data_IF_364746280723
#
_entry.id   IF_364746280723
#
_cell.length_a   1.000
_cell.length_b   1.000
_cell.length_c   1.000
_cell.angle_alpha   90.00
_cell.angle_beta   90.00
_cell.angle_gamma   90.00
#
_symmetry.space_group_name_H-M   'P 1'
#
loop_
_entity.id
_entity.type
_entity.pdbx_description
1 polymer ?
2 non-polymer ?
3 non-polymer ?
4 water ?
#
# COMPACT_ATOMS: atom_id res chain seq x y z
N UNK A 1 -29.76 -13.26 6.47
CA UNK A 1 -28.84 -12.50 5.58
C UNK A 1 -27.96 -13.45 4.78
N UNK A 2 -26.96 -12.90 4.10
CA UNK A 2 -26.05 -13.66 3.26
C UNK A 2 -25.11 -14.58 4.05
N UNK A 3 -24.97 -15.81 3.60
CA UNK A 3 -24.10 -16.76 4.27
C UNK A 3 -22.64 -16.47 4.02
N UNK A 4 -21.79 -16.96 4.90
CA UNK A 4 -20.36 -16.77 4.75
C UNK A 4 -19.93 -17.47 3.48
N UNK A 5 -20.54 -18.63 3.22
CA UNK A 5 -20.19 -19.40 2.03
C UNK A 5 -20.39 -18.56 0.77
N UNK A 6 -21.53 -17.88 0.67
CA UNK A 6 -21.81 -17.05 -0.49
C UNK A 6 -20.81 -15.88 -0.62
N UNK A 7 -20.47 -15.25 0.49
CA UNK A 7 -19.51 -14.14 0.45
C UNK A 7 -18.16 -14.64 -0.04
N UNK A 8 -17.73 -15.78 0.51
CA UNK A 8 -16.44 -16.34 0.12
C UNK A 8 -16.45 -16.69 -1.36
N UNK A 9 -17.53 -17.30 -1.84
CA UNK A 9 -17.63 -17.69 -3.24
C UNK A 9 -17.61 -16.47 -4.16
N UNK A 10 -18.35 -15.44 -3.78
CA UNK A 10 -18.40 -14.21 -4.57
C UNK A 10 -17.00 -13.55 -4.68
N UNK A 11 -16.31 -13.37 -3.55
CA UNK A 11 -15.00 -12.73 -3.62
C UNK A 11 -13.98 -13.59 -4.35
N UNK A 12 -14.06 -14.90 -4.18
CA UNK A 12 -13.15 -15.81 -4.88
C UNK A 12 -13.38 -15.63 -6.41
N UNK A 13 -14.64 -15.49 -6.80
CA UNK A 13 -14.98 -15.34 -8.22
C UNK A 13 -14.42 -14.06 -8.83
N UNK A 14 -14.20 -13.03 -8.01
CA UNK A 14 -13.65 -11.77 -8.50
C UNK A 14 -12.21 -12.00 -8.95
N UNK A 15 -11.46 -12.79 -8.18
CA UNK A 15 -10.09 -13.10 -8.57
C UNK A 15 -10.10 -14.08 -9.73
N UNK A 16 -11.01 -15.05 -9.73
CA UNK A 16 -11.07 -16.01 -10.83
C UNK A 16 -11.35 -15.29 -12.15
N UNK A 17 -12.32 -14.38 -12.15
CA UNK A 17 -12.67 -13.62 -13.36
C UNK A 17 -11.48 -12.85 -13.91
N UNK A 18 -10.61 -12.38 -13.04
CA UNK A 18 -9.44 -11.60 -13.47
C UNK A 18 -8.34 -12.55 -13.94
N UNK A 19 -8.63 -13.85 -13.85
CA UNK A 19 -7.66 -14.86 -14.25
C UNK A 19 -6.31 -14.65 -13.59
N UNK A 20 -6.32 -14.42 -12.29
CA UNK A 20 -5.07 -14.28 -11.55
C UNK A 20 -5.26 -15.03 -10.24
N UNK A 21 -4.26 -15.01 -9.38
CA UNK A 21 -4.34 -15.67 -8.07
C UNK A 21 -4.13 -14.55 -7.04
N UNK A 22 -5.03 -14.46 -6.07
CA UNK A 22 -4.86 -13.41 -5.07
C UNK A 22 -5.67 -13.62 -3.81
N UNK A 23 -5.44 -12.74 -2.85
CA UNK A 23 -6.14 -12.80 -1.58
C UNK A 23 -6.45 -11.37 -1.14
N UNK A 24 -7.45 -11.22 -0.28
CA UNK A 24 -7.73 -9.91 0.30
C UNK A 24 -8.03 -10.15 1.77
N UNK A 25 -7.25 -9.50 2.63
CA UNK A 25 -7.40 -9.64 4.07
C UNK A 25 -8.15 -8.43 4.61
N UNK A 26 -9.18 -8.69 5.40
CA UNK A 26 -10.00 -7.64 6.00
C UNK A 26 -9.83 -7.72 7.52
N UNK A 27 -9.75 -6.58 8.17
CA UNK A 27 -9.60 -6.58 9.61
C UNK A 27 -10.71 -5.74 10.25
N UNK A 28 -11.37 -6.30 11.25
CA UNK A 28 -12.45 -5.63 11.97
C UNK A 28 -12.09 -5.77 13.45
N UNK A 29 -11.73 -4.65 14.06
CA UNK A 29 -11.30 -4.67 15.44
C UNK A 29 -9.98 -5.43 15.41
N UNK A 30 -9.92 -6.54 16.14
CA UNK A 30 -8.73 -7.38 16.19
C UNK A 30 -8.84 -8.64 15.32
N UNK A 31 -9.99 -8.86 14.67
CA UNK A 31 -10.18 -10.07 13.84
C UNK A 31 -9.83 -9.95 12.35
N UNK A 32 -9.05 -10.91 11.87
CA UNK A 32 -8.62 -10.95 10.47
C UNK A 32 -9.51 -11.92 9.68
N UNK A 33 -9.93 -11.51 8.48
CA UNK A 33 -10.74 -12.36 7.61
C UNK A 33 -10.04 -12.46 6.26
N UNK A 34 -9.78 -13.68 5.82
CA UNK A 34 -9.09 -13.91 4.57
C UNK A 34 -10.05 -14.38 3.47
N UNK A 35 -10.02 -13.69 2.34
CA UNK A 35 -10.88 -14.02 1.20
C UNK A 35 -10.05 -14.05 -0.11
N UNK A 36 -10.61 -14.61 -1.17
CA UNK A 36 -9.89 -14.65 -2.43
C UNK A 36 -9.85 -16.05 -3.01
N UNK A 37 -8.98 -16.26 -4.00
CA UNK A 37 -8.86 -17.57 -4.62
C UNK A 37 -7.53 -18.26 -4.40
N UNK A 38 -6.71 -17.73 -3.51
CA UNK A 38 -5.42 -18.35 -3.18
C UNK A 38 -5.08 -17.94 -1.75
N UNK A 39 -5.91 -18.39 -0.80
CA UNK A 39 -5.77 -18.04 0.61
C UNK A 39 -4.38 -18.20 1.24
N UNK A 40 -3.59 -19.17 0.76
CA UNK A 40 -2.26 -19.36 1.31
C UNK A 40 -1.30 -18.17 1.07
N UNK A 41 -1.65 -17.25 0.19
CA UNK A 41 -0.81 -16.10 -0.04
C UNK A 41 -0.78 -15.22 1.23
N UNK A 42 -1.81 -15.35 2.07
CA UNK A 42 -1.94 -14.54 3.30
C UNK A 42 -0.68 -14.41 4.14
N UNK A 43 0.07 -15.52 4.30
CA UNK A 43 1.28 -15.45 5.10
C UNK A 43 2.56 -15.66 4.31
N UNK A 44 2.50 -15.38 3.01
CA UNK A 44 3.71 -15.47 2.19
C UNK A 44 4.31 -14.06 2.00
N UNK A 45 5.64 -13.99 1.96
CA UNK A 45 6.33 -12.70 1.80
C UNK A 45 6.49 -12.23 0.36
N UNK A 46 6.23 -10.95 0.10
CA UNK A 46 6.38 -10.36 -1.23
C UNK A 46 7.03 -8.98 -1.09
N UNK A 47 7.60 -8.43 -2.16
CA UNK A 47 8.20 -7.12 -2.03
C UNK A 47 7.00 -6.20 -1.86
N UNK A 48 7.14 -5.15 -1.04
CA UNK A 48 6.04 -4.20 -0.80
C UNK A 48 5.76 -3.29 -2.00
N UNK A 49 6.76 -3.12 -2.85
CA UNK A 49 6.66 -2.24 -4.01
C UNK A 49 6.20 -0.85 -3.54
N UNK A 50 5.31 -0.20 -4.27
CA UNK A 50 4.87 1.14 -3.89
C UNK A 50 4.19 1.30 -2.54
N UNK A 51 3.75 0.20 -1.92
CA UNK A 51 3.10 0.32 -0.62
C UNK A 51 4.10 0.87 0.38
N UNK A 52 5.38 0.64 0.11
CA UNK A 52 6.42 1.14 1.00
C UNK A 52 6.42 2.67 1.04
N UNK A 53 5.85 3.32 0.02
CA UNK A 53 5.85 4.77 0.00
C UNK A 53 5.22 5.33 1.26
N UNK A 54 4.18 4.68 1.76
CA UNK A 54 3.53 5.14 2.97
C UNK A 54 4.55 5.28 4.09
N UNK A 55 5.41 4.29 4.23
CA UNK A 55 6.39 4.33 5.30
C UNK A 55 7.56 5.24 4.94
N UNK A 56 7.89 5.32 3.65
CA UNK A 56 9.01 6.16 3.20
C UNK A 56 8.64 7.60 3.60
N UNK A 57 7.41 8.00 3.28
CA UNK A 57 6.95 9.34 3.61
C UNK A 57 7.00 9.59 5.12
N UNK A 58 6.48 8.65 5.92
CA UNK A 58 6.48 8.78 7.38
C UNK A 58 7.89 9.07 7.89
N UNK A 59 8.84 8.26 7.43
CA UNK A 59 10.22 8.41 7.84
C UNK A 59 10.81 9.74 7.39
N UNK A 60 10.57 10.08 6.12
CA UNK A 60 11.10 11.31 5.57
C UNK A 60 10.66 12.53 6.35
N UNK A 61 9.36 12.60 6.65
CA UNK A 61 8.81 13.73 7.38
C UNK A 61 9.24 13.76 8.85
N UNK A 62 9.15 12.62 9.52
CA UNK A 62 9.53 12.55 10.93
C UNK A 62 10.98 12.99 11.11
N UNK A 63 11.85 12.57 10.18
CA UNK A 63 13.28 12.90 10.29
C UNK A 63 13.71 14.18 9.55
N UNK A 64 12.73 15.02 9.24
CA UNK A 64 12.97 16.30 8.58
C UNK A 64 13.74 16.28 7.26
N UNK A 65 13.51 15.25 6.46
CA UNK A 65 14.16 15.16 5.17
C UNK A 65 13.31 15.87 4.12
N UNK A 66 12.10 16.25 4.50
CA UNK A 66 11.19 16.96 3.61
C UNK A 66 9.98 17.46 4.39
N UNK A 67 9.18 18.30 3.76
CA UNK A 67 7.97 18.85 4.38
C UNK A 67 6.82 18.52 3.42
N UNK A 68 5.58 18.71 3.85
CA UNK A 68 4.45 18.40 2.98
C UNK A 68 4.21 19.37 1.84
N UNK A 69 4.83 20.55 1.86
CA UNK A 69 4.62 21.46 0.73
C UNK A 69 5.86 21.63 -0.15
N UNK A 70 6.97 21.03 0.26
CA UNK A 70 8.19 21.10 -0.55
C UNK A 70 7.90 20.50 -1.93
N UNK A 71 8.39 21.16 -2.96
CA UNK A 71 8.18 20.69 -4.32
C UNK A 71 9.46 19.99 -4.79
N UNK A 72 9.35 18.70 -5.12
CA UNK A 72 10.50 17.96 -5.64
C UNK A 72 10.50 18.24 -7.14
N UNK A 73 11.53 18.94 -7.61
CA UNK A 73 11.63 19.32 -9.01
C UNK A 73 12.04 18.17 -9.92
N UNK A 74 11.38 18.05 -11.07
CA UNK A 74 11.73 17.04 -12.06
C UNK A 74 13.10 17.50 -12.58
N UNK A 75 14.06 16.58 -12.71
CA UNK A 75 15.39 16.95 -13.17
C UNK A 75 15.52 17.07 -14.69
N UNK A 76 14.42 16.89 -15.40
CA UNK A 76 14.44 16.99 -16.84
C UNK A 76 14.81 15.74 -17.60
N UNK A 77 15.14 14.66 -16.89
CA UNK A 77 15.49 13.41 -17.58
C UNK A 77 14.24 12.58 -17.86
N UNK A 78 14.28 11.82 -18.93
CA UNK A 78 13.16 11.00 -19.35
C UNK A 78 12.71 10.05 -18.23
N UNK A 79 11.41 10.00 -17.98
CA UNK A 79 10.86 9.12 -16.94
C UNK A 79 10.06 8.00 -17.62
N UNK A 80 9.75 6.96 -16.87
CA UNK A 80 8.99 5.85 -17.41
C UNK A 80 7.64 6.34 -17.95
N UNK A 81 7.04 7.32 -17.27
CA UNK A 81 5.75 7.85 -17.68
C UNK A 81 5.76 9.39 -17.73
N UNK A 82 5.11 9.96 -18.76
CA UNK A 82 5.04 11.42 -18.94
C UNK A 82 4.50 12.09 -17.69
N UNK A 83 3.55 11.42 -17.03
CA UNK A 83 2.92 11.95 -15.82
C UNK A 83 3.93 12.20 -14.70
N UNK A 84 5.06 11.51 -14.72
CA UNK A 84 6.08 11.71 -13.70
C UNK A 84 7.06 12.83 -14.08
N UNK A 85 6.98 13.32 -15.30
CA UNK A 85 7.93 14.36 -15.72
C UNK A 85 7.50 15.76 -15.33
N UNK A 86 7.31 15.97 -14.05
CA UNK A 86 6.90 17.25 -13.52
C UNK A 86 7.33 17.38 -12.06
N UNK A 87 7.16 18.59 -11.53
CA UNK A 87 7.51 18.92 -10.17
C UNK A 87 6.35 18.55 -9.27
N UNK A 88 6.65 17.91 -8.12
CA UNK A 88 5.58 17.52 -7.23
C UNK A 88 5.94 17.38 -5.77
N UNK A 89 4.91 17.43 -4.94
CA UNK A 89 5.07 17.29 -3.51
C UNK A 89 4.99 15.78 -3.25
N UNK A 90 5.27 15.40 -2.01
CA UNK A 90 5.22 14.02 -1.56
C UNK A 90 3.81 13.48 -1.80
N UNK A 91 2.81 14.26 -1.41
CA UNK A 91 1.43 13.86 -1.60
C UNK A 91 1.05 13.63 -3.06
N UNK A 92 1.51 14.51 -3.95
CA UNK A 92 1.21 14.37 -5.37
C UNK A 92 1.93 13.12 -5.90
N UNK A 93 3.15 12.91 -5.44
CA UNK A 93 3.92 11.76 -5.87
C UNK A 93 3.31 10.47 -5.32
N UNK A 94 2.60 10.57 -4.19
CA UNK A 94 1.95 9.39 -3.59
C UNK A 94 0.81 8.97 -4.52
N UNK A 95 -0.01 9.95 -4.92
CA UNK A 95 -1.15 9.72 -5.80
C UNK A 95 -0.76 9.24 -7.20
N UNK A 96 0.42 9.65 -7.68
CA UNK A 96 0.88 9.27 -9.00
C UNK A 96 1.85 8.10 -8.95
N UNK A 97 2.14 7.60 -7.76
CA UNK A 97 3.09 6.50 -7.60
C UNK A 97 4.43 6.90 -8.23
N UNK A 98 4.78 8.18 -8.10
CA UNK A 98 6.02 8.72 -8.64
C UNK A 98 7.28 8.19 -7.93
N UNK A 99 7.70 7.00 -8.31
CA UNK A 99 8.88 6.37 -7.72
C UNK A 99 10.13 7.24 -7.68
N UNK A 100 10.38 8.03 -8.73
CA UNK A 100 11.58 8.88 -8.70
C UNK A 100 11.61 9.83 -7.50
N UNK A 101 10.47 10.37 -7.13
CA UNK A 101 10.42 11.30 -6.01
C UNK A 101 10.74 10.53 -4.73
N UNK A 102 10.18 9.34 -4.59
CA UNK A 102 10.43 8.58 -3.38
C UNK A 102 11.83 8.00 -3.34
N UNK A 103 12.46 7.83 -4.50
CA UNK A 103 13.86 7.35 -4.51
C UNK A 103 14.74 8.49 -4.01
N UNK A 104 14.40 9.73 -4.40
CA UNK A 104 15.14 10.89 -3.93
C UNK A 104 14.95 11.02 -2.41
N UNK A 105 13.72 10.81 -1.94
CA UNK A 105 13.48 10.90 -0.50
C UNK A 105 14.32 9.85 0.23
N UNK A 106 14.35 8.62 -0.30
CA UNK A 106 15.14 7.56 0.35
C UNK A 106 16.61 7.96 0.38
N UNK A 107 17.11 8.55 -0.71
CA UNK A 107 18.51 8.95 -0.75
C UNK A 107 18.83 10.03 0.28
N UNK A 108 17.88 10.92 0.53
CA UNK A 108 18.09 11.98 1.52
C UNK A 108 18.16 11.33 2.89
N UNK A 109 17.26 10.38 3.14
CA UNK A 109 17.25 9.71 4.43
C UNK A 109 18.57 8.95 4.62
N UNK A 110 19.02 8.26 3.58
CA UNK A 110 20.27 7.54 3.68
C UNK A 110 20.14 6.11 4.18
N UNK A 111 21.00 5.23 3.70
CA UNK A 111 20.94 3.81 4.08
C UNK A 111 20.91 3.56 5.59
N UNK A 112 21.84 4.14 6.32
CA UNK A 112 21.89 3.93 7.76
C UNK A 112 20.62 4.34 8.52
N UNK A 113 20.12 5.54 8.25
CA UNK A 113 18.92 6.01 8.93
C UNK A 113 17.71 5.17 8.48
N UNK A 114 17.69 4.81 7.20
CA UNK A 114 16.57 4.04 6.69
C UNK A 114 16.52 2.66 7.35
N UNK A 115 17.65 1.98 7.43
CA UNK A 115 17.66 0.66 8.07
C UNK A 115 17.20 0.74 9.52
N UNK A 116 17.63 1.78 10.25
CA UNK A 116 17.24 1.93 11.65
C UNK A 116 15.75 2.21 11.81
N UNK A 117 15.21 3.04 10.93
CA UNK A 117 13.79 3.38 11.02
C UNK A 117 12.89 2.22 10.58
N UNK A 118 13.30 1.49 9.56
CA UNK A 118 12.49 0.35 9.12
C UNK A 118 12.48 -0.70 10.26
N UNK A 119 13.61 -0.83 10.95
CA UNK A 119 13.75 -1.76 12.09
C UNK A 119 12.87 -1.27 13.23
N UNK A 120 12.98 0.01 13.55
CA UNK A 120 12.20 0.62 14.63
C UNK A 120 10.70 0.37 14.44
N UNK A 121 10.26 0.46 13.19
CA UNK A 121 8.85 0.26 12.87
C UNK A 121 8.47 -1.22 12.74
N UNK A 122 9.46 -2.09 12.54
CA UNK A 122 9.19 -3.53 12.43
C UNK A 122 8.31 -3.83 11.20
N UNK A 123 8.71 -3.27 10.07
CA UNK A 123 7.98 -3.43 8.81
C UNK A 123 8.45 -4.71 8.10
N UNK A 124 7.55 -5.66 7.88
CA UNK A 124 7.89 -6.88 7.17
C UNK A 124 9.11 -7.59 7.75
N UNK A 125 10.01 -8.04 6.89
CA UNK A 125 11.21 -8.73 7.37
C UNK A 125 12.26 -7.73 7.82
N UNK A 126 11.90 -6.44 7.73
CA UNK A 126 12.77 -5.36 8.16
C UNK A 126 14.16 -5.25 7.53
N UNK A 127 14.45 -6.05 6.51
CA UNK A 127 15.78 -6.00 5.88
C UNK A 127 15.83 -5.17 4.59
N UNK A 128 16.60 -4.08 4.57
CA UNK A 128 16.68 -3.27 3.35
C UNK A 128 17.95 -3.47 2.54
N UNK A 129 18.86 -4.30 3.04
CA UNK A 129 20.08 -4.57 2.30
C UNK A 129 21.06 -3.42 2.20
N UNK A 130 21.71 -3.29 1.04
CA UNK A 130 22.70 -2.26 0.83
C UNK A 130 22.36 -1.14 -0.16
N UNK A 131 21.28 -1.30 -0.92
CA UNK A 131 20.87 -0.27 -1.91
C UNK A 131 19.67 0.51 -1.38
N UNK A 132 19.91 1.72 -0.88
CA UNK A 132 18.85 2.54 -0.31
C UNK A 132 17.74 2.99 -1.28
N UNK A 133 17.98 2.92 -2.58
CA UNK A 133 16.97 3.39 -3.52
C UNK A 133 16.14 2.37 -4.29
N UNK A 134 16.24 1.10 -3.95
CA UNK A 134 15.41 0.12 -4.65
C UNK A 134 15.09 -1.13 -3.83
N UNK A 135 15.36 -1.09 -2.53
CA UNK A 135 15.13 -2.26 -1.68
C UNK A 135 13.68 -2.71 -1.57
N UNK A 136 12.75 -1.78 -1.75
CA UNK A 136 11.33 -2.09 -1.65
C UNK A 136 10.76 -2.54 -2.99
N UNK A 137 11.58 -2.40 -4.03
CA UNK A 137 11.14 -2.77 -5.37
C UNK A 137 11.62 -4.14 -5.80
N UNK A 138 12.83 -4.52 -5.43
CA UNK A 138 13.35 -5.80 -5.86
C UNK A 138 13.89 -6.66 -4.74
N UNK A 139 13.65 -6.25 -3.50
CA UNK A 139 14.17 -7.02 -2.39
C UNK A 139 15.41 -6.32 -1.88
N UNK A 140 15.99 -6.76 -0.75
CA UNK A 140 15.55 -7.88 0.08
C UNK A 140 14.36 -7.65 0.99
N UNK A 141 13.82 -6.43 1.02
CA UNK A 141 12.67 -6.17 1.89
C UNK A 141 11.43 -6.89 1.39
N UNK A 142 10.78 -7.62 2.28
CA UNK A 142 9.55 -8.33 1.93
C UNK A 142 8.57 -8.23 3.08
N UNK A 143 7.30 -8.48 2.78
CA UNK A 143 6.25 -8.37 3.77
C UNK A 143 5.06 -9.22 3.34
N UNK A 144 4.29 -9.73 4.31
CA UNK A 144 3.13 -10.56 3.97
C UNK A 144 1.87 -9.70 3.96
N UNK A 145 0.78 -10.21 3.36
CA UNK A 145 -0.47 -9.45 3.32
C UNK A 145 -1.03 -9.25 4.74
N UNK A 146 -0.76 -10.20 5.64
CA UNK A 146 -1.22 -10.06 7.02
C UNK A 146 -0.48 -8.87 7.67
N UNK A 147 0.83 -8.79 7.45
CA UNK A 147 1.60 -7.70 8.02
C UNK A 147 1.14 -6.36 7.38
N UNK A 148 0.80 -6.38 6.09
CA UNK A 148 0.36 -5.13 5.44
C UNK A 148 -0.98 -4.65 5.99
N UNK A 149 -1.94 -5.55 6.21
CA UNK A 149 -3.22 -5.13 6.74
C UNK A 149 -3.04 -4.61 8.19
N UNK A 150 -2.10 -5.19 8.92
CA UNK A 150 -1.82 -4.74 10.29
C UNK A 150 -1.12 -3.37 10.27
N UNK A 151 -0.28 -3.13 9.25
CA UNK A 151 0.39 -1.84 9.13
C UNK A 151 -0.68 -0.79 8.81
N UNK A 152 -1.63 -1.14 7.95
CA UNK A 152 -2.71 -0.22 7.61
C UNK A 152 -3.56 0.08 8.86
N UNK A 153 -3.81 -0.95 9.66
CA UNK A 153 -4.60 -0.83 10.89
C UNK A 153 -3.90 0.14 11.83
N UNK A 154 -2.59 -0.08 12.04
CA UNK A 154 -1.79 0.80 12.89
C UNK A 154 -1.80 2.26 12.38
N UNK A 155 -1.57 2.48 11.08
CA UNK A 155 -1.56 3.86 10.57
C UNK A 155 -2.95 4.50 10.69
N UNK A 156 -3.98 3.76 10.32
CA UNK A 156 -5.34 4.28 10.42
C UNK A 156 -5.65 4.78 11.83
N UNK A 157 -5.18 4.04 12.84
CA UNK A 157 -5.45 4.42 14.22
C UNK A 157 -4.32 5.17 14.91
N UNK A 158 -3.35 5.64 14.12
CA UNK A 158 -2.23 6.40 14.65
C UNK A 158 -1.42 5.66 15.71
N UNK A 159 -1.22 4.36 15.52
CA UNK A 159 -0.46 3.55 16.48
C UNK A 159 1.00 3.40 16.11
N UNK A 160 1.39 3.82 14.91
CA UNK A 160 2.79 3.69 14.52
C UNK A 160 3.59 4.65 15.39
N UNK A 161 4.89 4.35 15.59
CA UNK A 161 5.77 5.19 16.41
C UNK A 161 6.28 6.48 15.74
N UNK A 162 5.35 7.35 15.37
CA UNK A 162 5.65 8.63 14.74
C UNK A 162 4.72 9.65 15.36
N UNK A 163 5.12 10.91 15.38
CA UNK A 163 4.28 11.97 15.92
C UNK A 163 2.92 11.82 15.27
N UNK A 164 1.85 12.11 16.00
CA UNK A 164 0.55 11.94 15.39
C UNK A 164 0.33 12.92 14.23
N UNK A 165 1.08 14.02 14.21
CA UNK A 165 0.96 15.00 13.12
C UNK A 165 1.52 14.36 11.84
N UNK A 166 2.65 13.68 11.99
CA UNK A 166 3.27 13.00 10.86
C UNK A 166 2.29 11.99 10.24
N UNK A 167 1.68 11.17 11.09
CA UNK A 167 0.74 10.16 10.63
C UNK A 167 -0.45 10.78 9.93
N UNK A 168 -0.95 11.88 10.48
CA UNK A 168 -2.09 12.56 9.86
C UNK A 168 -1.72 13.12 8.49
N UNK A 169 -0.50 13.63 8.35
CA UNK A 169 -0.06 14.19 7.07
C UNK A 169 -0.07 13.12 5.99
N UNK A 170 0.53 11.98 6.29
CA UNK A 170 0.59 10.88 5.33
C UNK A 170 -0.80 10.32 5.04
N UNK A 171 -1.65 10.24 6.05
CA UNK A 171 -3.00 9.74 5.80
C UNK A 171 -3.75 10.65 4.83
N UNK A 172 -3.59 11.97 4.96
CA UNK A 172 -4.28 12.90 4.07
C UNK A 172 -3.86 12.63 2.62
N UNK A 173 -2.66 12.11 2.45
CA UNK A 173 -2.12 11.82 1.12
C UNK A 173 -2.71 10.59 0.47
N UNK A 174 -3.38 9.76 1.24
CA UNK A 174 -3.91 8.50 0.72
C UNK A 174 -5.39 8.42 0.36
N UNK A 175 -6.13 9.53 0.39
CA UNK A 175 -7.55 9.44 0.05
C UNK A 175 -7.68 9.19 -1.44
N UNK A 176 -8.20 8.02 -1.81
CA UNK A 176 -8.35 7.71 -3.22
C UNK A 176 -9.79 7.56 -3.66
N UNK A 177 -10.74 7.59 -2.73
CA UNK A 177 -12.13 7.43 -3.13
C UNK A 177 -13.16 7.67 -2.04
N UNK A 178 -14.34 8.12 -2.47
CA UNK A 178 -15.44 8.35 -1.56
C UNK A 178 -16.65 7.65 -2.16
N UNK A 179 -17.35 6.88 -1.32
CA UNK A 179 -18.53 6.14 -1.79
C UNK A 179 -19.56 6.00 -0.69
N UNK A 180 -20.75 6.55 -0.93
CA UNK A 180 -21.85 6.46 0.02
C UNK A 180 -21.48 6.82 1.45
N UNK A 181 -20.85 7.98 1.63
CA UNK A 181 -20.46 8.40 2.97
C UNK A 181 -19.19 7.75 3.49
N UNK A 182 -18.69 6.77 2.74
CA UNK A 182 -17.47 6.06 3.12
C UNK A 182 -16.25 6.60 2.39
N UNK A 183 -15.14 6.73 3.10
CA UNK A 183 -13.91 7.21 2.49
C UNK A 183 -12.90 6.07 2.45
N UNK A 184 -12.27 5.89 1.29
CA UNK A 184 -11.28 4.85 1.13
C UNK A 184 -9.87 5.43 1.01
N UNK A 185 -9.01 5.08 1.97
CA UNK A 185 -7.61 5.51 1.97
C UNK A 185 -6.80 4.27 1.61
N UNK A 186 -5.92 4.39 0.62
CA UNK A 186 -5.11 3.23 0.23
C UNK A 186 -3.96 3.61 -0.68
N UNK A 187 -3.01 2.68 -0.82
CA UNK A 187 -1.87 2.87 -1.70
C UNK A 187 -1.74 1.59 -2.54
N UNK A 188 -1.72 1.76 -3.87
CA UNK A 188 -1.58 0.60 -4.74
C UNK A 188 -0.10 0.28 -4.84
N UNK A 189 0.20 -0.87 -5.42
CA UNK A 189 1.58 -1.29 -5.55
C UNK A 189 1.68 -2.30 -6.68
N UNK A 190 2.77 -2.27 -7.44
CA UNK A 190 3.00 -3.17 -8.55
C UNK A 190 4.49 -3.43 -8.62
N UNK A 191 4.92 -4.61 -8.17
CA UNK A 191 6.33 -4.95 -8.23
C UNK A 191 6.66 -5.55 -9.58
N UNK A 192 7.08 -4.72 -10.53
CA UNK A 192 7.42 -5.20 -11.87
C UNK A 192 8.82 -5.77 -12.00
N UNK A 193 9.67 -5.51 -11.02
CA UNK A 193 11.05 -5.99 -11.08
C UNK A 193 11.33 -7.32 -10.43
N UNK A 194 10.28 -8.09 -10.20
CA UNK A 194 10.42 -9.42 -9.61
C UNK A 194 9.53 -10.37 -10.42
N UNK A 195 9.81 -11.67 -10.31
CA UNK A 195 9.03 -12.67 -11.02
C UNK A 195 8.63 -13.75 -10.03
N UNK A 196 7.32 -14.03 -9.92
CA UNK A 196 6.26 -13.37 -10.66
C UNK A 196 6.05 -11.96 -10.13
N UNK A 197 5.26 -11.16 -10.84
CA UNK A 197 5.00 -9.80 -10.41
C UNK A 197 3.91 -9.77 -9.38
N UNK A 198 4.05 -8.92 -8.36
CA UNK A 198 3.06 -8.83 -7.31
C UNK A 198 2.27 -7.53 -7.41
N UNK A 199 0.99 -7.60 -7.09
CA UNK A 199 0.12 -6.43 -7.12
C UNK A 199 -0.42 -6.26 -5.70
N UNK A 200 -0.59 -5.02 -5.25
CA UNK A 200 -1.08 -4.70 -3.91
C UNK A 200 -2.07 -3.52 -3.95
N UNK A 201 -2.93 -3.46 -2.95
CA UNK A 201 -3.82 -2.32 -2.73
C UNK A 201 -4.10 -2.43 -1.23
N UNK A 202 -3.39 -1.62 -0.47
CA UNK A 202 -3.49 -1.64 0.98
C UNK A 202 -3.99 -0.31 1.55
N UNK A 203 -4.96 -0.39 2.47
CA UNK A 203 -5.50 0.82 3.06
C UNK A 203 -6.58 0.52 4.06
N UNK A 204 -7.61 1.36 4.12
CA UNK A 204 -8.70 1.12 5.04
C UNK A 204 -9.88 1.95 4.61
N UNK A 205 -11.04 1.59 5.13
CA UNK A 205 -12.27 2.29 4.83
C UNK A 205 -12.67 3.08 6.09
N UNK A 206 -13.04 4.34 5.91
CA UNK A 206 -13.48 5.12 7.05
C UNK A 206 -14.97 5.28 6.82
N UNK A 207 -15.75 4.57 7.62
CA UNK A 207 -17.20 4.63 7.48
C UNK A 207 -17.74 5.90 8.13
N UNK A 208 -18.93 6.31 7.70
CA UNK A 208 -19.57 7.51 8.24
C UNK A 208 -19.54 7.50 9.77
N UNK A 209 -19.89 6.37 10.36
CA UNK A 209 -19.91 6.23 11.82
C UNK A 209 -18.52 6.37 12.45
N UNK A 210 -17.52 6.70 11.65
CA UNK A 210 -16.18 6.86 12.18
C UNK A 210 -15.35 5.59 12.30
N UNK A 211 -15.98 4.42 12.20
CA UNK A 211 -15.25 3.15 12.30
C UNK A 211 -14.32 2.95 11.11
N UNK A 212 -13.15 2.39 11.36
CA UNK A 212 -12.18 2.15 10.28
C UNK A 212 -11.98 0.66 10.01
N UNK A 213 -12.15 0.26 8.76
CA UNK A 213 -11.98 -1.14 8.39
C UNK A 213 -10.79 -1.31 7.44
N UNK A 214 -9.64 -1.73 7.98
CA UNK A 214 -8.38 -1.97 7.25
C UNK A 214 -8.46 -3.15 6.29
N UNK A 215 -7.68 -3.09 5.21
CA UNK A 215 -7.65 -4.17 4.23
C UNK A 215 -6.35 -4.22 3.44
N UNK A 216 -6.08 -5.36 2.84
CA UNK A 216 -4.90 -5.55 2.00
C UNK A 216 -5.17 -6.61 0.93
N UNK A 217 -5.20 -6.16 -0.32
CA UNK A 217 -5.40 -7.01 -1.48
C UNK A 217 -3.99 -7.34 -2.01
N UNK A 218 -3.76 -8.61 -2.32
CA UNK A 218 -2.46 -9.01 -2.85
C UNK A 218 -2.73 -10.06 -3.91
N UNK A 219 -2.22 -9.83 -5.13
CA UNK A 219 -2.44 -10.77 -6.22
C UNK A 219 -1.25 -10.81 -7.17
N UNK A 220 -1.25 -11.76 -8.08
CA UNK A 220 -0.15 -11.83 -9.04
C UNK A 220 -0.53 -10.98 -10.24
N UNK A 221 0.34 -10.06 -10.65
CA UNK A 221 0.05 -9.23 -11.81
C UNK A 221 0.59 -9.96 -13.04
N UNK A 222 -0.22 -10.02 -14.10
CA UNK A 222 0.22 -10.70 -15.32
C UNK A 222 0.33 -9.75 -16.50
N UNK A 223 1.19 -10.13 -17.44
CA UNK A 223 1.44 -9.34 -18.65
C UNK A 223 0.12 -8.96 -19.30
N UNK A 224 -0.02 -7.67 -19.59
CA UNK A 224 -1.24 -7.19 -20.22
C UNK A 224 -2.42 -7.14 -19.26
N UNK A 225 -2.15 -6.90 -17.99
CA UNK A 225 -3.22 -6.82 -17.00
C UNK A 225 -3.30 -5.37 -16.55
N UNK A 226 -4.51 -4.90 -16.27
CA UNK A 226 -4.74 -3.53 -15.86
C UNK A 226 -4.55 -3.28 -14.36
N UNK A 227 -3.82 -2.23 -14.03
CA UNK A 227 -3.60 -1.90 -12.63
C UNK A 227 -4.92 -1.63 -11.93
N UNK A 228 -5.89 -1.15 -12.69
CA UNK A 228 -7.20 -0.85 -12.14
C UNK A 228 -7.96 -2.14 -11.76
N UNK A 229 -7.37 -3.30 -12.05
CA UNK A 229 -8.03 -4.56 -11.69
C UNK A 229 -7.88 -4.74 -10.17
N UNK A 230 -6.80 -4.22 -9.61
CA UNK A 230 -6.60 -4.32 -8.16
C UNK A 230 -7.69 -3.52 -7.46
N UNK A 231 -8.05 -2.40 -8.06
CA UNK A 231 -9.08 -1.53 -7.50
C UNK A 231 -10.50 -2.09 -7.63
N UNK A 232 -10.82 -2.62 -8.81
CA UNK A 232 -12.16 -3.18 -9.04
C UNK A 232 -12.42 -4.36 -8.14
N UNK A 233 -11.46 -5.26 -8.00
CA UNK A 233 -11.66 -6.42 -7.14
C UNK A 233 -11.77 -5.98 -5.70
N UNK A 234 -11.01 -4.95 -5.33
CA UNK A 234 -11.07 -4.48 -3.95
C UNK A 234 -12.42 -3.84 -3.64
N UNK A 235 -12.89 -2.98 -4.53
CA UNK A 235 -14.18 -2.31 -4.34
C UNK A 235 -15.33 -3.32 -4.37
N UNK A 236 -15.26 -4.29 -5.28
CA UNK A 236 -16.31 -5.29 -5.35
C UNK A 236 -16.35 -6.15 -4.09
N UNK A 237 -15.17 -6.47 -3.55
CA UNK A 237 -15.11 -7.29 -2.34
C UNK A 237 -15.65 -6.53 -1.13
N UNK A 238 -15.23 -5.28 -1.00
CA UNK A 238 -15.68 -4.45 0.11
C UNK A 238 -17.18 -4.25 0.07
N UNK A 239 -17.72 -4.10 -1.14
CA UNK A 239 -19.16 -3.88 -1.30
C UNK A 239 -19.92 -5.16 -0.97
N UNK A 240 -19.41 -6.30 -1.47
CA UNK A 240 -20.06 -7.56 -1.22
C UNK A 240 -20.18 -7.86 0.26
N UNK A 241 -19.22 -7.39 1.04
CA UNK A 241 -19.23 -7.60 2.48
C UNK A 241 -20.01 -6.51 3.22
N UNK A 242 -20.52 -5.53 2.48
CA UNK A 242 -21.27 -4.45 3.11
C UNK A 242 -20.40 -3.43 3.83
N UNK A 243 -19.10 -3.40 3.53
CA UNK A 243 -18.20 -2.46 4.17
C UNK A 243 -18.32 -1.07 3.55
N UNK A 244 -18.72 -1.01 2.29
CA UNK A 244 -18.94 0.27 1.61
C UNK A 244 -20.24 0.17 0.83
X LIG B 1 9.36 1.30 -11.94
X LIG B 1 9.23 1.26 -10.49
X LIG B 1 7.89 1.21 -9.92
X LIG B 1 7.43 1.17 -8.55
X LIG B 1 6.07 1.14 -8.57
X LIG B 1 5.55 1.15 -10.00
X LIG B 1 6.88 1.22 -12.21
X LIG B 1 8.19 1.27 -12.80
X LIG B 1 5.22 1.10 -7.33
X LIG B 1 3.16 2.12 -10.70
X LIG B 1 3.22 2.38 -12.21
X LIG B 1 1.76 1.62 -10.16
X LIG B 1 1.25 0.42 -11.04
X LIG B 1 0.78 2.84 -10.16
X LIG B 1 -0.78 2.96 -11.97
X LIG B 1 6.82 1.19 -10.80
X LIG B 1 4.20 1.12 -10.39
X LIG B 1 -0.32 4.21 -12.38
X LIG B 1 4.85 -0.26 -7.07
X LIG B 1 4.00 1.82 -12.97
X LIG B 1 2.29 3.37 -12.86
X LIG B 1 0.44 0.54 -8.09
X LIG B 1 2.34 2.17 -7.42
X LIG B 1 -0.49 2.57 -10.69
X LIG B 1 -1.42 2.25 -12.73
X LIG B 1 1.81 0.97 -8.46
X LIG B 1 -0.94 5.39 -11.99
X LIG B 1 -1.13 6.87 -11.67
X LIG B 1 -2.43 7.42 -12.16
X LIG C 1 -6.47 -3.22 17.30
X LIG C 1 -5.63 -4.25 17.79
X LIG C 1 -4.91 -4.88 16.62
X LIG C 1 -4.08 -5.91 17.18
X LIG C 1 -3.54 -6.88 16.20
X LIG C 1 -4.31 -8.18 16.17
X LIG C 1 -4.18 -8.78 14.84
X LIG C 1 -3.25 -9.88 14.85
X LIG C 1 -2.45 -9.77 13.58
X LIG C 1 -1.43 -10.80 13.43
X LIG C 1 -0.07 -10.29 13.79
X LIG C 1 0.91 -10.52 12.64
X LIG C 1 1.36 -9.24 12.05
#
# INVERSE_FOLDING_TARGET
>A
HISSQQHEKAIKSYFDEAQTQGVIIIKEGKNLSTYGNALARANKEYVPASTFKMLNALIGLENHKATTNEIFKWDGKKRTYPMWEKDMTLGEAMALSAVPVYQELARRTGLELMQKEVKRVNFGNTNIGTQVDNFWLVGPLKITPVQEVNFADDLAHNRLPFKLETQEEVKKMLLIKEVNGSKIYAKSGWGMGVTPQVGWLTGWVEQANGKKIPFSLNLEMKEGMSGSIRNEITYKSLENLGII
>B hetero
1 MXF C1 C2 C3 C4 C5 C6 C7 C8 C10 C11 C12 C13 C14 C15 C16 N1 N3 N4 O1 O3 O4 O5 O6 O7 O8 S1 C17 C18 N5
>C hetero
1 PG4 O1 C1 C2 O2 C3 C4 O3 C5 C6 O4 C7 C8 O5
#
